data_IF_669094783812
#
_entry.id   IF_669094783812
#
_cell.length_a   1.000
_cell.length_b   1.000
_cell.length_c   1.000
_cell.angle_alpha   90.00
_cell.angle_beta   90.00
_cell.angle_gamma   90.00
#
_symmetry.space_group_name_H-M   'P 1'
#
loop_
_entity.id
_entity.type
_entity.pdbx_description
1 polymer ?
#
# COMPACT_ATOMS: atom_id res chain seq x y z
N UNK A 1 -33.52 57.16 -25.95
CA UNK A 1 -32.89 56.12 -25.62
C UNK A 1 -32.02 55.69 -26.05
N UNK A 2 -31.09 55.54 -26.05
CA UNK A 2 -30.13 55.22 -27.00
C UNK A 2 -29.71 53.36 -27.22
N UNK A 3 -30.24 52.61 -27.47
CA UNK A 3 -30.00 50.96 -27.59
C UNK A 3 -28.24 51.10 -27.17
N UNK A 4 -27.87 50.25 -26.30
CA UNK A 4 -26.16 50.06 -26.26
C UNK A 4 -25.83 48.91 -27.88
N UNK A 5 -24.80 49.27 -28.28
CA UNK A 5 -24.63 48.91 -29.68
C UNK A 5 -24.31 47.40 -29.13
N UNK A 6 -24.31 46.46 -29.02
CA UNK A 6 -24.36 44.81 -28.88
C UNK A 6 -23.12 44.87 -30.10
N UNK A 7 -21.92 44.34 -29.42
CA UNK A 7 -20.76 43.85 -30.43
C UNK A 7 -21.13 42.55 -30.56
N UNK A 8 -21.36 42.75 -32.18
CA UNK A 8 -21.22 41.28 -32.75
C UNK A 8 -20.51 40.30 -32.06
N UNK A 9 -20.51 39.21 -31.96
CA UNK A 9 -19.47 38.11 -31.27
C UNK A 9 -19.32 37.28 -32.61
N UNK A 10 -18.21 37.79 -33.16
CA UNK A 10 -17.77 37.18 -34.39
C UNK A 10 -16.87 35.69 -33.75
N UNK A 11 -17.74 34.64 -34.25
CA UNK A 11 -17.33 32.79 -34.63
C UNK A 11 -15.80 33.00 -35.41
N UNK A 12 -14.88 33.47 -34.88
CA UNK A 12 -13.55 32.77 -35.38
C UNK A 12 -13.62 31.66 -35.86
N UNK A 13 -13.25 30.82 -36.66
CA UNK A 13 -13.58 30.12 -37.75
C UNK A 13 -11.33 29.80 -37.64
N UNK A 14 -11.45 29.47 -36.57
CA UNK A 14 -9.98 29.04 -36.16
C UNK A 14 -9.99 27.07 -37.27
N UNK A 15 -9.81 27.19 -38.42
CA UNK A 15 -9.50 26.07 -38.93
C UNK A 15 -8.50 25.14 -38.12
N UNK A 16 -9.34 23.47 -38.28
CA UNK A 16 -8.36 22.73 -37.80
C UNK A 16 -7.13 22.44 -38.12
N UNK A 17 -6.34 22.87 -37.38
CA UNK A 17 -4.52 22.17 -38.25
C UNK A 17 -4.14 20.55 -37.85
N UNK A 18 -4.11 20.38 -38.79
CA UNK A 18 -3.90 19.14 -39.18
C UNK A 18 -2.63 18.76 -38.45
N UNK A 19 -2.66 17.31 -37.43
CA UNK A 19 -1.39 16.76 -36.39
C UNK A 19 -0.66 16.04 -37.81
N UNK A 20 0.63 16.46 -38.00
CA UNK A 20 1.38 15.72 -38.82
C UNK A 20 2.20 14.86 -37.91
N UNK A 21 2.42 15.32 -36.50
CA UNK A 21 3.16 14.67 -35.49
C UNK A 21 2.82 13.03 -35.43
N UNK A 22 4.21 12.13 -34.63
CA UNK A 22 4.09 10.85 -34.37
C UNK A 22 2.74 10.81 -33.49
N UNK A 23 2.25 9.40 -34.16
CA UNK A 23 0.92 8.84 -32.77
C UNK A 23 1.14 8.31 -31.84
N UNK A 24 0.94 8.64 -30.97
CA UNK A 24 1.83 7.70 -29.49
C UNK A 24 0.80 7.00 -29.09
N UNK A 25 1.61 5.07 -29.59
CA UNK A 25 0.45 3.93 -29.22
C UNK A 25 0.44 3.60 -27.66
N UNK A 26 -0.46 2.47 -27.42
CA UNK A 26 -0.80 1.88 -26.35
C UNK A 26 -0.05 2.22 -25.31
N UNK A 27 0.84 1.61 -25.48
CA UNK A 27 2.30 1.57 -24.11
C UNK A 27 2.45 3.11 -23.53
N UNK A 28 2.77 4.07 -24.35
CA UNK A 28 2.33 5.76 -24.27
C UNK A 28 1.75 5.85 -23.23
N UNK A 29 0.36 5.50 -23.64
CA UNK A 29 -1.14 5.69 -23.04
C UNK A 29 -1.00 5.14 -21.61
N UNK A 30 -0.70 4.31 -21.46
CA UNK A 30 -0.77 3.10 -19.93
C UNK A 30 0.24 3.54 -19.11
N UNK A 31 1.51 4.35 -19.78
CA UNK A 31 2.39 4.69 -19.22
C UNK A 31 2.48 6.36 -18.62
N UNK A 32 1.37 6.83 -19.77
CA UNK A 32 1.12 8.06 -19.11
C UNK A 32 0.04 8.36 -18.05
N UNK A 33 -1.04 7.56 -18.10
CA UNK A 33 -1.53 6.83 -17.15
C UNK A 33 -1.28 6.63 -15.53
N UNK A 34 -0.18 5.41 -15.84
CA UNK A 34 0.30 4.99 -14.89
C UNK A 34 1.06 6.30 -13.71
N UNK A 35 1.57 7.10 -14.27
CA UNK A 35 2.75 8.04 -13.61
C UNK A 35 1.45 9.26 -13.52
N UNK A 36 0.31 9.38 -14.21
CA UNK A 36 -0.74 10.52 -13.33
C UNK A 36 -1.12 9.84 -12.55
N UNK A 37 -1.50 8.47 -12.12
CA UNK A 37 -2.32 8.24 -10.92
C UNK A 37 -1.19 7.93 -9.66
N UNK A 38 -0.05 7.59 -10.20
CA UNK A 38 1.00 7.86 -9.20
C UNK A 38 1.36 9.11 -8.33
N UNK A 39 1.24 9.75 -9.50
CA UNK A 39 1.76 11.44 -9.00
C UNK A 39 0.46 11.85 -8.33
N UNK A 40 -0.71 11.44 -8.66
CA UNK A 40 -2.07 12.15 -7.91
C UNK A 40 -2.56 11.08 -6.74
N UNK A 41 -1.59 10.14 -5.98
CA UNK A 41 -1.74 9.30 -5.21
C UNK A 41 -0.94 10.12 -3.92
N UNK A 42 0.50 10.31 -4.58
CA UNK A 42 1.29 11.75 -3.60
C UNK A 42 0.80 13.17 -3.43
N UNK A 43 -0.51 13.68 -4.11
CA UNK A 43 -1.06 14.86 -4.43
C UNK A 43 0.19 15.90 -5.50
N UNK A 44 1.00 15.38 -6.06
CA UNK A 44 1.82 15.50 -6.97
C UNK A 44 0.97 16.85 -8.01
N UNK A 45 1.47 17.59 -8.41
CA UNK A 45 0.72 18.16 -9.41
C UNK A 45 -0.28 18.92 -8.81
N UNK A 46 -0.87 19.13 -7.96
CA UNK A 46 -2.12 19.93 -6.61
C UNK A 46 -1.95 20.88 -6.05
N UNK A 47 -2.36 21.82 -5.49
CA UNK A 47 -1.98 23.33 -4.22
C UNK A 47 -1.58 22.13 -2.91
N UNK A 48 -0.28 23.01 -2.20
CA UNK A 48 0.62 22.65 -1.19
C UNK A 48 -0.52 21.57 -0.09
N UNK A 49 -1.70 21.80 0.03
CA UNK A 49 -2.56 21.42 1.07
C UNK A 49 -3.02 19.81 0.74
N UNK A 50 -2.96 19.58 -0.94
CA UNK A 50 -3.30 18.28 -1.25
C UNK A 50 -1.89 17.17 -0.96
N UNK A 51 -1.00 17.58 -1.02
CA UNK A 51 0.74 17.05 -0.70
C UNK A 51 0.78 16.75 0.74
N UNK A 52 0.51 17.70 1.53
CA UNK A 52 0.46 18.06 2.89
C UNK A 52 0.49 16.25 3.68
N UNK A 53 -0.85 15.71 3.55
CA UNK A 53 -1.30 14.32 4.21
C UNK A 53 0.09 13.51 3.42
N UNK A 54 -0.06 13.19 2.45
CA UNK A 54 1.17 12.01 2.19
C UNK A 54 2.23 11.89 2.26
N UNK A 55 2.92 13.17 2.73
CA UNK A 55 4.32 13.19 2.75
C UNK A 55 4.66 13.49 4.50
N UNK A 56 3.48 14.12 4.92
CA UNK A 56 3.34 13.60 6.58
C UNK A 56 3.53 12.61 6.83
N UNK A 57 2.71 11.64 6.28
CA UNK A 57 2.47 10.22 6.26
C UNK A 57 3.67 9.38 6.19
N UNK A 58 4.17 9.92 5.17
CA UNK A 58 6.00 9.26 4.61
C UNK A 58 6.96 9.79 5.51
N UNK A 59 6.59 10.79 6.27
CA UNK A 59 7.46 11.53 7.05
C UNK A 59 7.08 10.26 8.61
N UNK A 60 5.94 10.50 9.12
CA UNK A 60 5.84 9.43 10.66
C UNK A 60 6.48 8.19 10.33
N UNK A 61 6.36 7.44 8.67
CA UNK A 61 6.93 6.48 9.28
C UNK A 61 8.24 6.42 8.70
N UNK A 62 9.53 7.20 8.40
CA UNK A 62 10.48 7.25 8.71
C UNK A 62 11.36 7.41 9.98
N UNK A 63 10.14 8.29 10.85
CA UNK A 63 10.79 8.10 12.17
C UNK A 63 11.53 7.27 12.90
N UNK A 64 11.13 6.04 13.10
CA UNK A 64 10.78 5.11 13.90
C UNK A 64 11.75 4.20 13.39
N UNK A 65 12.14 4.58 12.03
CA UNK A 65 13.17 3.81 11.29
C UNK A 65 14.63 4.54 11.65
N UNK A 66 14.88 5.67 11.43
CA UNK A 66 15.53 6.66 11.85
C UNK A 66 16.21 6.38 13.16
N UNK A 67 15.00 6.85 13.85
CA UNK A 67 15.12 6.09 15.71
C UNK A 67 16.19 5.08 15.93
N UNK A 68 15.67 3.72 15.37
CA UNK A 68 16.25 2.58 15.74
C UNK A 68 17.66 2.66 14.80
N UNK A 69 17.83 3.18 14.13
CA UNK A 69 19.40 3.10 13.58
C UNK A 69 20.29 3.89 14.67
N UNK A 70 19.80 5.01 15.22
CA UNK A 70 20.05 6.73 15.69
C UNK A 70 20.37 5.29 17.48
N UNK A 71 19.10 4.60 17.71
CA UNK A 71 19.86 3.82 18.74
C UNK A 71 21.13 3.07 18.75
N UNK A 72 20.55 2.06 17.92
CA UNK A 72 22.21 1.32 17.36
C UNK A 72 22.92 1.43 17.56
N UNK A 73 23.30 2.86 16.74
CA UNK A 73 24.76 3.56 16.38
C UNK A 73 25.32 3.76 17.96
N UNK A 74 24.03 5.22 18.68
CA UNK A 74 24.52 5.02 20.15
C UNK A 74 24.88 4.43 21.06
N UNK A 75 24.59 3.24 20.93
CA UNK A 75 24.05 2.43 22.05
C UNK A 75 25.14 0.66 21.89
N UNK A 76 25.52 1.11 20.52
CA UNK A 76 26.45 0.30 20.30
C UNK A 76 26.04 -1.43 20.18
N UNK A 77 24.64 -1.59 20.04
CA UNK A 77 23.64 -2.61 19.74
C UNK A 77 23.75 -3.09 18.35
N UNK A 78 24.33 -4.40 18.64
CA UNK A 78 24.17 -4.99 17.11
C UNK A 78 23.12 -5.38 16.85
N UNK A 79 21.57 -5.27 16.94
CA UNK A 79 20.21 -5.41 17.09
C UNK A 79 19.54 -4.20 16.72
N UNK A 80 18.63 -4.24 15.76
CA UNK A 80 17.52 -3.32 15.32
C UNK A 80 16.67 -3.19 16.07
N UNK A 81 15.89 -2.11 16.67
CA UNK A 81 14.97 -2.13 17.40
C UNK A 81 13.39 -2.95 16.99
N UNK A 82 13.96 -2.50 15.62
CA UNK A 82 11.96 -3.36 14.64
C UNK A 82 12.73 -4.05 13.65
N UNK A 83 12.07 -5.02 13.69
CA UNK A 83 12.30 -6.19 12.43
C UNK A 83 11.82 -5.84 11.65
N UNK A 84 12.49 -6.09 10.38
CA UNK A 84 12.12 -6.08 8.38
C UNK A 84 10.50 -6.27 8.44
N UNK A 85 10.33 -7.13 8.68
CA UNK A 85 8.39 -7.94 8.74
C UNK A 85 7.74 -7.33 9.19
N UNK A 86 8.45 -7.03 10.32
CA UNK A 86 7.20 -6.20 11.79
C UNK A 86 6.37 -5.15 11.26
N UNK A 87 7.77 -4.39 10.81
CA UNK A 87 7.63 -2.79 10.54
C UNK A 87 6.45 -2.10 9.62
N UNK A 88 6.07 -2.84 9.15
CA UNK A 88 4.63 -2.58 7.93
C UNK A 88 3.70 -3.04 9.13
N UNK A 89 3.70 -4.01 9.78
CA UNK A 89 2.73 -4.22 10.91
C UNK A 89 2.79 -3.05 11.86
N UNK A 90 3.73 -3.48 12.54
CA UNK A 90 3.36 -2.11 13.99
C UNK A 90 3.12 -0.97 13.38
N UNK A 91 3.21 -0.15 11.79
CA UNK A 91 2.62 1.02 11.64
C UNK A 91 1.78 0.59 10.47
N UNK A 92 0.89 0.12 10.44
CA UNK A 92 -0.24 -0.70 9.74
C UNK A 92 -1.72 0.48 9.48
N UNK A 93 -1.09 1.45 10.81
CA UNK A 93 -2.19 2.41 10.81
C UNK A 93 -1.90 4.02 10.31
N UNK A 94 -0.89 3.89 10.11
CA UNK A 94 -0.16 5.22 9.07
C UNK A 94 -0.60 4.75 7.40
N UNK A 95 -0.37 3.53 7.40
CA UNK A 95 -0.71 2.92 5.75
C UNK A 95 -2.14 2.61 5.25
N UNK A 96 -3.19 2.05 6.59
CA UNK A 96 -4.28 2.54 6.31
C UNK A 96 -4.87 3.66 6.33
N UNK A 97 -4.17 4.86 6.61
CA UNK A 97 -4.54 6.16 6.79
C UNK A 97 -4.55 6.52 5.47
N UNK A 98 -3.02 6.29 4.71
CA UNK A 98 -2.58 7.01 3.72
C UNK A 98 -3.98 5.67 2.35
N UNK A 99 -4.13 4.39 3.00
CA UNK A 99 -4.77 4.08 1.86
C UNK A 99 -6.30 4.47 1.66
N UNK A 100 -6.87 5.00 3.28
CA UNK A 100 -8.27 5.62 3.25
C UNK A 100 -8.23 6.91 2.27
N UNK A 101 -7.06 7.92 2.50
CA UNK A 101 -7.41 9.07 1.97
C UNK A 101 -6.68 9.26 0.72
N UNK A 102 -6.07 8.34 0.09
CA UNK A 102 -5.86 8.16 -1.58
C UNK A 102 -6.84 7.33 -2.15
N UNK A 103 -7.16 6.16 -1.84
CA UNK A 103 -8.09 5.23 -2.46
C UNK A 103 -9.19 6.25 -3.02
N UNK A 104 -10.10 7.28 -2.56
CA UNK A 104 -11.04 7.61 -3.16
C UNK A 104 -10.57 9.04 -3.93
N UNK A 105 -9.26 9.46 -3.86
CA UNK A 105 -8.65 10.36 -5.14
C UNK A 105 -8.43 9.37 -6.55
N UNK A 106 -8.61 7.96 -6.31
CA UNK A 106 -7.71 7.59 -7.56
C UNK A 106 -8.68 7.00 -8.14
N UNK A 107 -10.22 6.52 -7.45
CA UNK A 107 -11.39 5.67 -8.15
C UNK A 107 -12.46 6.81 -7.88
N UNK A 108 -12.69 7.07 -6.55
CA UNK A 108 -14.25 8.06 -6.77
C UNK A 108 -14.14 9.20 -7.37
N UNK A 109 -12.96 10.29 -7.99
CA UNK A 109 -13.53 11.09 -8.68
C UNK A 109 -13.65 10.98 -9.84
N UNK A 110 -13.00 10.42 -10.37
CA UNK A 110 -13.64 10.06 -12.15
C UNK A 110 -14.65 9.15 -12.30
N UNK A 111 -15.10 8.44 -11.46
CA UNK A 111 -16.53 8.01 -11.70
C UNK A 111 -17.37 8.98 -11.56
N UNK A 112 -17.40 9.61 -10.58
CA UNK A 112 -17.81 10.88 -9.73
C UNK A 112 -18.38 12.06 -11.58
N UNK A 113 -17.16 12.21 -11.77
CA UNK A 113 -17.21 13.15 -12.69
C UNK A 113 -17.68 12.74 -14.19
N UNK A 114 -17.94 11.84 -14.53
CA UNK A 114 -18.88 11.48 -15.37
C UNK A 114 -17.59 11.40 -16.44
N UNK A 115 -16.14 11.41 -16.25
CA UNK A 115 -15.29 11.60 -17.30
C UNK A 115 -14.50 10.06 -18.22
N UNK A 116 -15.02 9.07 -17.69
CA UNK A 116 -14.15 7.82 -18.29
C UNK A 116 -14.96 7.78 -19.26
N UNK A 117 -16.24 7.66 -19.92
CA UNK A 117 -16.32 7.70 -21.63
C UNK A 117 -15.47 8.67 -22.31
N UNK A 118 -14.95 10.16 -21.84
CA UNK A 118 -13.62 10.85 -22.13
C UNK A 118 -12.42 9.50 -22.51
N UNK A 119 -11.86 8.75 -21.75
CA UNK A 119 -10.87 8.16 -21.78
C UNK A 119 -11.08 6.92 -22.72
N UNK A 120 -11.99 5.85 -22.95
CA UNK A 120 -12.46 5.28 -23.78
C UNK A 120 -12.61 5.92 -25.64
N UNK A 121 -12.72 7.13 -25.62
CA UNK A 121 -12.84 7.73 -26.99
C UNK A 121 -11.20 7.54 -27.52
N UNK A 122 -10.36 7.19 -26.79
CA UNK A 122 -9.05 6.76 -26.97
C UNK A 122 -8.70 5.42 -27.26
N UNK A 123 -7.78 5.29 -27.65
CA UNK A 123 -7.49 3.47 -27.70
C UNK A 123 -7.11 2.92 -26.98
N UNK A 124 -7.86 3.33 -25.68
CA UNK A 124 -7.95 2.52 -24.19
C UNK A 124 -8.60 1.80 -23.48
N UNK A 125 -8.26 0.36 -23.60
CA UNK A 125 -9.11 -0.79 -22.88
C UNK A 125 -9.77 -0.23 -21.11
N UNK A 126 -10.62 -0.82 -20.92
CA UNK A 126 -11.12 -0.66 -19.73
C UNK A 126 -10.25 -2.03 -19.31
N UNK A 127 -9.54 -2.64 -19.06
CA UNK A 127 -8.45 -3.59 -18.50
C UNK A 127 -7.02 -2.38 -17.95
N UNK A 128 -6.59 -2.17 -19.03
CA UNK A 128 -5.68 -1.05 -19.15
C UNK A 128 -5.62 0.08 -18.24
N UNK A 129 -6.99 0.33 -18.19
CA UNK A 129 -7.48 1.86 -17.14
C UNK A 129 -7.15 1.47 -15.83
N UNK A 130 -7.85 0.14 -15.58
CA UNK A 130 -7.72 -0.23 -14.74
C UNK A 130 -6.52 -0.55 -14.14
N UNK A 131 -5.92 -1.90 -14.67
CA UNK A 131 -4.15 -1.80 -14.39
C UNK A 131 -3.56 -0.67 -14.21
N UNK A 132 -3.35 0.34 -15.14
CA UNK A 132 -2.47 1.11 -14.27
C UNK A 132 -3.16 2.10 -13.43
N UNK A 133 -4.54 2.33 -12.75
CA UNK A 133 -4.77 2.81 -11.89
C UNK A 133 -4.49 2.19 -10.46
N UNK A 134 -4.43 0.41 -10.88
CA UNK A 134 -3.92 -0.27 -9.69
C UNK A 134 -2.14 -0.58 -9.28
N UNK A 135 -2.21 -0.79 -10.78
CA UNK A 135 -0.60 -0.57 -10.81
C UNK A 135 0.33 0.64 -10.13
N UNK A 136 -0.57 1.71 -10.44
CA UNK A 136 0.10 3.48 -9.97
C UNK A 136 -0.17 2.68 -8.43
N UNK A 137 -1.24 2.92 -7.74
CA UNK A 137 -1.58 2.93 -6.18
C UNK A 137 -0.80 1.40 -5.44
N UNK A 138 -0.51 0.81 -6.15
CA UNK A 138 0.44 -0.16 -5.26
C UNK A 138 1.68 -0.24 -5.63
N UNK A 139 2.10 0.77 -6.35
CA UNK A 139 3.30 1.10 -6.33
C UNK A 139 3.37 2.60 -5.54
N UNK A 140 2.91 3.28 -5.45
CA UNK A 140 2.28 4.65 -4.23
C UNK A 140 2.77 3.28 -2.79
N UNK A 141 1.59 2.36 -1.98
CA UNK A 141 1.60 2.14 -1.31
C UNK A 141 2.79 1.13 -1.01
N UNK A 142 3.66 0.57 -1.80
CA UNK A 142 5.29 -0.06 -2.05
C UNK A 142 5.82 0.88 -1.97
N UNK A 143 6.34 2.17 -2.43
CA UNK A 143 7.07 3.23 -1.87
C UNK A 143 6.93 3.59 -0.25
N UNK A 144 5.88 3.91 0.39
CA UNK A 144 5.24 3.93 1.48
C UNK A 144 6.19 2.98 2.53
N UNK A 145 5.91 1.95 1.89
CA UNK A 145 6.43 0.97 3.03
C UNK A 145 7.80 0.19 3.15
N UNK A 146 8.63 0.56 1.38
CA UNK A 146 9.44 -0.09 1.30
C UNK A 146 10.83 0.50 1.64
N UNK A 147 10.82 1.94 1.39
CA UNK A 147 11.20 3.20 1.78
C UNK A 147 12.14 3.37 2.96
N UNK A 148 11.01 3.32 3.88
CA UNK A 148 11.93 2.75 5.80
C UNK A 148 12.13 1.39 6.38
N UNK A 149 12.00 0.58 5.38
CA UNK A 149 12.49 -0.88 5.21
C UNK A 149 13.57 -0.91 4.86
N UNK A 150 14.19 -0.27 3.50
CA UNK A 150 15.67 0.13 2.74
C UNK A 150 16.22 1.06 3.85
N UNK A 151 16.06 1.99 4.41
CA UNK A 151 16.52 2.89 5.37
C UNK A 151 16.61 1.53 6.43
N UNK A 152 16.17 1.08 6.83
CA UNK A 152 16.90 0.08 8.18
C UNK A 152 17.96 -0.65 7.66
N UNK A 153 17.29 -1.40 6.48
CA UNK A 153 18.65 -1.92 6.31
C UNK A 153 19.90 -1.45 5.63
N UNK A 154 20.14 -0.10 5.10
CA UNK A 154 21.21 0.97 4.43
C UNK A 154 21.91 0.61 6.08
N UNK A 155 21.06 1.50 7.03
CA UNK A 155 21.56 1.58 8.88
C UNK A 155 22.03 0.46 9.53
N UNK A 156 21.31 -0.35 9.22
CA UNK A 156 22.20 -2.22 10.03
C UNK A 156 23.35 -2.25 9.67
N UNK A 157 23.58 -2.16 7.82
CA UNK A 157 24.74 -2.54 7.66
C UNK A 157 25.98 -1.28 7.72
N UNK A 158 25.63 -0.07 7.76
CA UNK A 158 26.10 0.98 8.17
C UNK A 158 27.28 0.84 10.00
N UNK A 159 25.90 0.53 10.70
CA UNK A 159 26.39 0.51 12.20
C UNK A 159 26.69 -0.81 12.93
N UNK A 160 26.93 -1.98 11.82
CA UNK A 160 27.46 -3.61 12.09
C UNK A 160 28.73 -3.30 12.44
N UNK A 161 28.47 -3.66 13.39
CA UNK A 161 30.34 -4.52 14.00
C UNK A 161 30.22 -6.10 14.19
N UNK A 162 31.19 -6.29 13.35
CA UNK A 162 31.18 -8.06 13.39
C UNK A 162 31.44 -8.55 14.80
N UNK A 163 32.19 -7.63 15.17
CA UNK A 163 33.16 -8.44 16.80
C UNK A 163 31.80 -7.95 17.99
N UNK A 164 30.52 -7.00 17.57
CA UNK A 164 30.04 -6.97 18.53
C UNK A 164 29.17 -8.43 19.61
N UNK A 165 28.74 -8.18 20.66
CA UNK A 165 27.55 -9.10 21.37
C UNK A 165 26.53 -8.70 21.46
N UNK A 166 25.58 -8.86 21.18
CA UNK A 166 24.27 -8.60 21.84
C UNK A 166 24.18 -8.91 22.92
N UNK A 167 23.79 -7.84 23.58
CA UNK A 167 23.54 -7.66 25.44
C UNK A 167 21.65 -8.15 25.07
N UNK A 168 20.78 -7.38 24.27
CA UNK A 168 19.67 -7.45 24.30
C UNK A 168 19.12 -8.85 24.14
N UNK A 169 18.23 -9.06 25.19
CA UNK A 169 17.15 -10.12 25.43
C UNK A 169 18.41 -11.48 25.94
N UNK A 170 19.64 -11.18 26.64
CA UNK A 170 20.52 -12.39 27.00
C UNK A 170 19.72 -12.71 28.36
N UNK A 171 19.37 -13.99 28.62
CA UNK A 171 18.63 -13.95 30.02
C UNK A 171 19.87 -14.34 30.77
N UNK A 172 20.15 -13.92 32.01
CA UNK A 172 21.34 -14.79 33.20
C UNK A 172 21.97 -15.79 32.70
N UNK A 173 23.01 -16.04 32.46
CA UNK A 173 23.48 -17.32 32.11
C UNK A 173 23.42 -18.09 30.73
N UNK A 174 23.09 -17.43 29.89
CA UNK A 174 22.79 -17.43 28.21
C UNK A 174 23.93 -16.67 27.70
N UNK A 175 24.89 -17.40 26.71
CA UNK A 175 25.88 -17.53 26.04
C UNK A 175 25.13 -15.70 24.99
N UNK A 176 25.94 -14.76 24.80
CA UNK A 176 25.43 -13.94 23.76
C UNK A 176 25.44 -14.40 22.50
N UNK A 177 24.30 -14.17 21.89
CA UNK A 177 23.95 -14.36 20.93
C UNK A 177 24.67 -13.40 19.96
N UNK A 178 25.41 -14.39 18.54
CA UNK A 178 25.82 -13.81 17.45
C UNK A 178 25.62 -13.02 16.77
N UNK A 179 26.07 -11.72 16.18
CA UNK A 179 25.41 -10.87 15.22
C UNK A 179 25.09 -11.50 13.96
N UNK A 180 23.71 -11.42 13.47
CA UNK A 180 23.07 -12.14 12.04
C UNK A 180 24.62 -11.69 10.81
N UNK A 181 24.70 -12.59 10.22
CA UNK A 181 25.46 -12.38 9.14
C UNK A 181 25.08 -11.57 8.02
N UNK A 182 26.17 -10.88 6.91
CA UNK A 182 25.17 -10.42 5.84
C UNK A 182 23.93 -10.68 5.26
N UNK A 183 24.74 -12.25 4.96
CA UNK A 183 23.55 -12.63 3.84
C UNK A 183 22.40 -13.28 4.62
N UNK A 184 22.18 -13.41 6.21
CA UNK A 184 21.20 -13.21 6.64
C UNK A 184 20.44 -11.78 6.81
N UNK A 185 20.73 -11.04 7.11
CA UNK A 185 20.33 -9.63 7.06
C UNK A 185 19.14 -9.21 5.67
N UNK A 186 20.62 -9.50 4.54
CA UNK A 186 19.88 -9.26 3.29
C UNK A 186 18.89 -10.43 2.88
N UNK A 187 18.53 -11.20 3.40
CA UNK A 187 17.46 -12.42 3.29
C UNK A 187 16.06 -12.13 3.76
N UNK A 188 16.64 -11.53 5.28
CA UNK A 188 15.28 -10.70 5.81
C UNK A 188 15.04 -9.71 5.05
N UNK A 189 16.07 -8.81 4.61
CA UNK A 189 15.37 -7.63 4.13
C UNK A 189 14.58 -8.17 2.76
N UNK A 190 15.10 -9.00 1.52
CA UNK A 190 14.41 -9.13 1.03
C UNK A 190 13.42 -9.91 0.87
N UNK A 191 12.78 -10.66 1.81
CA UNK A 191 11.76 -11.26 3.18
C UNK A 191 10.27 -10.03 3.00
N UNK A 192 11.30 -9.30 3.34
CA UNK A 192 10.46 -7.62 4.57
C UNK A 192 9.66 -7.28 2.77
N UNK A 193 10.54 -7.00 1.82
CA UNK A 193 10.40 -6.21 0.50
C UNK A 193 9.35 -6.96 -0.18
N UNK A 194 9.18 -8.23 0.10
CA UNK A 194 8.27 -9.22 -1.15
C UNK A 194 6.88 -9.06 -0.25
N UNK A 195 7.24 -8.89 1.09
CA UNK A 195 5.64 -8.79 2.50
C UNK A 195 4.86 -7.57 2.42
N UNK A 196 6.04 -6.22 1.50
CA UNK A 196 5.85 -4.89 1.66
C UNK A 196 5.09 -4.62 0.12
N UNK A 197 5.48 -5.66 -1.12
CA UNK A 197 4.69 -5.75 -2.28
C UNK A 197 3.16 -6.56 -2.04
N UNK A 198 3.93 -7.63 -1.14
CA UNK A 198 1.90 -8.85 -0.91
C UNK A 198 1.16 -7.50 -0.74
N UNK A 199 1.69 -6.91 0.92
CA UNK A 199 0.79 -5.45 1.61
C UNK A 199 0.33 -4.62 0.16
N UNK A 200 1.19 -3.98 -0.81
CA UNK A 200 0.70 -3.18 -1.72
C UNK A 200 -0.29 -3.63 -2.41
N UNK A 201 -0.01 -4.56 -3.18
CA UNK A 201 -1.33 -5.23 -3.69
C UNK A 201 -2.14 -5.78 -3.31
N UNK A 202 -2.79 -5.82 -1.95
CA UNK A 202 -3.97 -6.83 -1.38
C UNK A 202 -4.64 -5.30 -1.33
N UNK A 203 -3.43 -4.22 -0.57
CA UNK A 203 -4.61 -2.98 0.04
C UNK A 203 -4.68 -2.65 -0.79
N UNK A 204 -3.90 -2.00 -2.11
CA UNK A 204 -4.11 -1.24 -3.66
C UNK A 204 -5.55 -1.73 -3.91
N UNK A 205 -5.64 -3.25 -3.70
CA UNK A 205 -7.21 -3.68 -4.67
C UNK A 205 -7.89 -3.45 -3.60
N UNK A 206 -8.00 -3.45 -2.70
CA UNK A 206 -9.03 -3.00 -1.37
C UNK A 206 -9.75 -1.75 -1.17
N UNK A 207 -8.48 -1.32 -1.33
CA UNK A 207 -9.04 0.47 -1.32
C UNK A 207 -9.79 0.94 -2.52
N UNK A 208 -9.57 0.34 -3.79
CA UNK A 208 -10.22 1.12 -5.09
C UNK A 208 -11.49 0.62 -5.45
N UNK A 209 -11.65 -0.89 -4.85
CA UNK A 209 -12.89 -1.48 -4.90
C UNK A 209 -13.65 -0.92 -4.00
N UNK A 210 -13.63 -0.63 -2.42
CA UNK A 210 -14.27 -0.05 -1.66
C UNK A 210 -14.52 1.46 -2.07
N UNK A 211 -13.29 2.07 -2.69
CA UNK A 211 -13.19 3.48 -3.15
C UNK A 211 -14.20 3.97 -4.23
N UNK A 212 -14.44 2.67 -5.20
CA UNK A 212 -15.34 2.50 -6.37
C UNK A 212 -16.30 2.89 -5.87
N UNK A 213 -17.14 1.92 -4.88
CA UNK A 213 -18.60 2.26 -4.41
C UNK A 213 -19.12 3.17 -3.95
N UNK A 214 -18.21 4.10 -3.10
CA UNK A 214 -18.60 5.11 -2.70
C UNK A 214 -18.56 6.46 -3.31
N UNK A 215 -19.93 6.95 -3.20
CA UNK A 215 -19.89 8.28 -3.99
C UNK A 215 -19.04 9.74 -3.91
N UNK A 216 -18.76 9.86 -2.32
CA UNK A 216 -18.14 10.98 -1.83
C UNK A 216 -17.01 10.87 -0.94
N UNK A 217 -16.20 11.45 -1.23
CA UNK A 217 -14.43 11.23 -0.81
C UNK A 217 -14.86 11.07 0.82
N UNK A 218 -15.24 11.74 1.36
CA UNK A 218 -15.55 11.68 3.05
C UNK A 218 -16.06 10.29 3.31
N UNK A 219 -17.02 9.41 2.63
CA UNK A 219 -17.61 8.22 2.88
C UNK A 219 -16.09 7.10 2.58
N UNK A 220 -15.74 7.46 0.70
CA UNK A 220 -15.01 6.51 1.11
C UNK A 220 -13.33 6.34 1.74
N UNK A 221 -13.44 7.56 2.37
CA UNK A 221 -12.23 7.52 3.90
C UNK A 221 -12.88 6.64 4.84
N UNK A 222 -14.20 6.95 5.00
CA UNK A 222 -14.49 6.27 6.45
C UNK A 222 -15.14 5.19 6.15
N UNK A 223 -15.24 4.55 5.41
CA UNK A 223 -15.41 2.99 4.54
C UNK A 223 -13.90 2.31 4.56
N UNK A 224 -13.18 2.61 4.09
CA UNK A 224 -11.85 2.04 4.26
C UNK A 224 -11.42 2.19 5.43
N UNK A 225 -11.49 3.03 6.38
CA UNK A 225 -11.19 3.30 8.25
C UNK A 225 -11.59 2.17 8.71
N UNK A 226 -13.10 1.88 8.36
CA UNK A 226 -14.07 1.29 8.96
C UNK A 226 -13.87 -0.22 8.84
N UNK A 227 -13.79 -0.69 7.51
CA UNK A 227 -13.37 -2.32 7.38
C UNK A 227 -12.05 -2.49 8.11
N UNK A 228 -11.22 -1.67 7.92
CA UNK A 228 -9.60 -1.97 8.97
C UNK A 228 -9.76 -1.78 10.38
N UNK A 229 -10.28 -0.81 10.65
CA UNK A 229 -10.69 -1.14 12.37
C UNK A 229 -11.68 -2.09 12.52
N UNK A 230 -12.68 -2.38 12.06
CA UNK A 230 -13.75 -3.42 12.45
C UNK A 230 -13.18 -4.96 12.14
N UNK A 231 -12.02 -4.95 10.85
CA UNK A 231 -11.43 -6.51 10.91
C UNK A 231 -10.71 -6.48 11.69
N UNK A 232 -9.88 -5.82 12.25
CA UNK A 232 -8.33 -5.97 13.10
C UNK A 232 -8.82 -5.94 14.89
N UNK A 233 -10.21 -5.19 14.68
CA UNK A 233 -10.76 -5.43 16.08
C UNK A 233 -11.27 -6.44 16.43
N UNK A 234 -11.66 -7.25 15.64
CA UNK A 234 -12.90 -8.28 15.53
C UNK A 234 -11.59 -9.46 15.56
N UNK A 235 -10.42 -9.00 14.99
CA UNK A 235 -8.98 -10.32 15.07
C UNK A 235 -8.82 -10.37 16.60
N UNK A 236 -8.47 -9.02 17.12
CA UNK A 236 -7.87 -9.24 18.21
C UNK A 236 -8.67 -9.79 19.57
N UNK A 237 -9.72 -9.63 19.48
CA UNK A 237 -10.77 -9.60 20.49
C UNK A 237 -11.04 -11.25 20.44
N UNK A 238 -11.12 -11.94 19.12
CA UNK A 238 -10.80 -13.44 18.91
C UNK A 238 -9.52 -13.92 19.02
N UNK A 239 -8.49 -13.46 19.16
CA UNK A 239 -7.03 -14.21 19.41
C UNK A 239 -6.58 -13.78 20.52
N UNK A 240 -7.62 -12.58 21.05
CA UNK A 240 -7.33 -12.52 22.93
C UNK A 240 -8.22 -13.87 24.07
N UNK A 241 -9.54 -13.81 23.19
CA UNK A 241 -9.77 -14.93 23.86
C UNK A 241 -9.84 -16.56 23.41
N UNK A 242 -9.41 -16.35 22.56
CA UNK A 242 -8.82 -17.79 21.89
C UNK A 242 -7.78 -18.13 22.74
N UNK A 243 -6.32 -17.40 22.54
CA UNK A 243 -5.48 -17.16 23.32
C UNK A 243 -5.58 -17.65 25.10
N UNK A 244 -6.44 -17.18 25.81
CA UNK A 244 -6.31 -16.79 27.02
C UNK A 244 -7.23 -18.17 27.56
N UNK A 245 -7.79 -19.06 26.23
CA UNK A 245 -8.34 -20.50 26.79
C UNK A 245 -6.97 -21.86 26.15
N UNK A 246 -6.25 -21.20 25.51
CA UNK A 246 -5.20 -21.68 25.07
C UNK A 246 -5.63 -22.44 24.04
N UNK A 247 -6.55 -21.98 23.15
CA UNK A 247 -7.08 -22.27 21.55
C UNK A 247 -6.15 -21.32 20.62
N UNK A 248 -4.72 -21.61 20.52
CA UNK A 248 -3.63 -21.03 19.70
C UNK A 248 -3.67 -21.33 18.10
N UNK A 249 -4.46 -22.31 17.90
CA UNK A 249 -5.21 -22.72 16.53
C UNK A 249 -6.13 -22.06 15.94
N UNK A 250 -6.82 -21.66 16.59
CA UNK A 250 -8.33 -20.82 16.26
C UNK A 250 -7.94 -19.42 16.64
N UNK A 251 -6.75 -19.16 17.55
CA UNK A 251 -6.59 -17.70 17.01
C UNK A 251 -5.20 -17.31 16.20
N UNK A 252 -4.76 -18.54 15.37
CA UNK A 252 -4.33 -17.92 14.17
C UNK A 252 -5.24 -17.95 12.96
N UNK A 253 -5.99 -19.33 12.81
CA UNK A 253 -6.75 -18.79 11.86
C UNK A 253 -7.88 -17.56 12.09
N UNK A 254 -7.89 -17.37 13.19
CA UNK A 254 -8.83 -15.92 12.89
C UNK A 254 -7.60 -14.62 12.45
N UNK A 255 -6.55 -14.96 11.97
CA UNK A 255 -5.66 -13.65 11.48
C UNK A 255 -5.79 -13.58 9.89
N UNK A 256 -6.81 -14.86 9.48
CA UNK A 256 -6.99 -14.59 7.98
C UNK A 256 -8.42 -13.26 7.75
N UNK A 257 -9.21 -12.88 8.85
CA UNK A 257 -10.43 -12.21 8.20
C UNK A 257 -9.52 -10.66 8.60
N UNK A 258 -7.85 -10.85 9.14
CA UNK A 258 -7.94 -9.08 8.91
C UNK A 258 -6.57 -9.03 8.00
N UNK A 259 -6.39 -8.24 7.12
CA UNK A 259 -5.43 -8.22 5.72
C UNK A 259 -4.01 -7.97 6.00
N UNK A 260 -4.19 -7.15 7.84
CA UNK A 260 -2.24 -7.24 7.92
C UNK A 260 -2.26 -8.55 8.79
N UNK A 261 -3.06 -9.68 9.14
CA UNK A 261 -2.79 -10.42 9.92
C UNK A 261 -2.29 -11.59 8.89
N UNK A 262 -3.52 -11.47 7.77
CA UNK A 262 -3.43 -12.27 6.43
C UNK A 262 -1.96 -12.37 6.04
N UNK A 263 -1.22 -10.83 5.65
CA UNK A 263 -0.16 -10.98 5.13
C UNK A 263 0.94 -11.42 6.08
N UNK A 264 1.06 -11.37 7.14
CA UNK A 264 1.55 -11.62 8.12
C UNK A 264 1.87 -13.49 8.19
N UNK A 265 0.84 -13.85 7.99
CA UNK A 265 1.29 -15.03 8.00
C UNK A 265 1.29 -15.88 6.59
N UNK A 266 1.57 -15.20 5.77
CA UNK A 266 2.01 -15.26 4.27
C UNK A 266 3.76 -15.06 4.77
N UNK A 267 4.46 -13.98 5.46
CA UNK A 267 5.38 -13.60 5.51
C UNK A 267 6.36 -14.48 6.41
N UNK A 268 5.29 -15.18 7.29
CA UNK A 268 5.82 -16.27 8.67
C UNK A 268 6.02 -17.58 8.07
N UNK A 269 4.75 -18.10 7.74
CA UNK A 269 5.07 -19.48 7.09
C UNK A 269 6.31 -19.86 5.45
N UNK A 270 5.77 -18.63 4.50
CA UNK A 270 6.57 -18.78 3.20
C UNK A 270 7.40 -18.19 3.01
N UNK A 271 8.27 -17.13 4.01
CA UNK A 271 9.11 -16.53 3.60
C UNK A 271 9.81 -16.08 5.02
N UNK A 272 9.38 -17.03 5.85
CA UNK A 272 10.52 -17.42 7.25
C UNK A 272 10.45 -16.44 8.28
N UNK A 273 9.54 -15.26 7.64
CA UNK A 273 9.42 -14.13 8.70
C UNK A 273 9.30 -14.69 10.18
N UNK A 274 9.59 -13.85 11.01
CA UNK A 274 9.10 -14.20 12.71
C UNK A 274 7.88 -13.29 12.59
N UNK A 275 6.92 -14.06 13.45
CA UNK A 275 5.55 -13.02 13.33
C UNK A 275 5.51 -12.02 14.59
N UNK A 276 4.74 -11.32 14.45
CA UNK A 276 4.08 -10.04 15.50
C UNK A 276 3.06 -10.46 16.20
N UNK A 277 2.40 -11.39 15.26
CA UNK A 277 1.07 -11.54 15.44
C UNK A 277 0.82 -13.03 15.76
N UNK A 278 -0.24 -13.90 16.27
CA UNK A 278 -0.12 -15.40 16.03
C UNK A 278 -0.93 -15.90 14.68
N UNK A 279 0.37 -16.80 14.92
CA UNK A 279 -0.08 -18.03 13.41
C UNK A 279 -0.15 -18.96 13.48
N UNK A 280 -1.30 -19.42 12.83
CA UNK A 280 -1.96 -20.86 12.85
C UNK A 280 -0.10 -21.90 12.70
N UNK A 281 -0.31 -22.58 13.61
CA UNK A 281 1.27 -23.67 13.54
C UNK A 281 0.94 -25.00 12.03
N UNK A 282 -0.66 -24.97 12.19
CA UNK A 282 -0.72 -26.16 10.92
C UNK A 282 0.19 -25.30 8.91
N UNK A 283 1.09 -26.40 8.74
CA UNK A 283 1.57 -26.02 7.51
C UNK A 283 0.87 -25.54 6.71
N UNK A 284 -0.41 -25.70 6.13
CA UNK A 284 -1.42 -25.19 5.44
C UNK A 284 -2.08 -24.31 5.16
N UNK A 285 -1.24 -23.40 6.52
CA UNK A 285 -1.82 -22.02 6.55
C UNK A 285 -1.43 -20.57 5.46
N UNK A 286 0.09 -21.02 5.70
CA UNK A 286 0.82 -20.37 4.96
C UNK A 286 0.54 -20.22 3.37
N UNK A 287 0.30 -22.01 2.08
CA UNK A 287 -0.62 -21.41 1.30
C UNK A 287 -1.88 -21.04 1.02
N UNK A 288 -3.17 -21.25 2.16
CA UNK A 288 -4.16 -20.79 2.11
C UNK A 288 -4.07 -19.37 2.38
N UNK A 289 -3.48 -18.51 3.08
CA UNK A 289 -3.57 -17.29 3.26
C UNK A 289 -2.82 -16.59 1.72
N UNK A 290 -1.74 -17.40 0.95
CA UNK A 290 -1.66 -16.87 -0.46
C UNK A 290 -2.51 -16.85 -1.57
N UNK A 291 -3.35 -17.94 -1.33
CA UNK A 291 -4.59 -18.32 -1.99
C UNK A 291 -5.70 -17.18 -2.14
N UNK A 292 -5.52 -17.38 -0.88
CA UNK A 292 -6.77 -15.77 0.07
C UNK A 292 -6.26 -14.60 -0.77
N UNK A 293 -4.93 -14.10 -0.20
CA UNK A 293 -4.48 -12.90 -0.91
C UNK A 293 -4.52 -12.94 -2.66
N UNK A 294 -4.27 -13.78 -3.12
CA UNK A 294 -4.13 -14.04 -4.85
C UNK A 294 -5.83 -13.71 -5.13
N UNK A 295 -6.98 -14.55 -4.59
CA UNK A 295 -7.74 -14.18 -4.79
C UNK A 295 -8.80 -13.16 -4.25
N UNK A 296 -8.39 -12.13 -3.35
CA UNK A 296 -8.90 -11.14 -3.14
C UNK A 296 -7.80 -9.67 -4.21
N UNK A 297 -7.37 -9.88 -4.71
CA UNK A 297 -6.61 -9.32 -5.87
C UNK A 297 -6.78 -9.59 -7.11
N UNK A 298 -7.64 -10.71 -7.36
CA UNK A 298 -7.62 -11.14 -8.62
C UNK A 298 -9.56 -10.39 -8.59
N UNK A 299 -10.37 -10.92 -7.91
CA UNK A 299 -11.90 -10.50 -7.44
C UNK A 299 -11.58 -9.11 -7.43
N UNK A 300 -10.95 -8.26 -6.66
CA UNK A 300 -11.38 -7.21 -6.53
C UNK A 300 -10.44 -6.50 -8.09
N UNK A 301 -9.62 -7.00 -8.89
CA UNK A 301 -9.58 -6.11 -10.26
C UNK A 301 -10.82 -6.25 -11.50
N UNK A 302 -11.14 -7.88 -10.86
CA UNK A 302 -12.71 -8.35 -11.41
C UNK A 302 -13.59 -7.22 -11.61
N UNK A 303 -13.89 -6.86 -10.19
CA UNK A 303 -14.95 -5.93 -9.88
C UNK A 303 -14.61 -4.37 -10.19
N UNK A 304 -13.51 -4.20 -10.40
CA UNK A 304 -13.01 -2.97 -10.95
C UNK A 304 -13.74 -3.01 -12.10
N UNK A 305 -12.68 -4.07 -13.46
CA UNK A 305 -13.12 -4.16 -14.87
C UNK A 305 -14.53 -3.95 -14.73
N UNK A 306 -15.81 -4.82 -14.31
CA UNK A 306 -17.12 -4.36 -14.44
C UNK A 306 -17.81 -2.86 -14.08
N UNK A 307 -17.30 -3.15 -13.42
CA UNK A 307 -17.18 -1.08 -12.59
C UNK A 307 -16.76 -0.03 -13.58
N UNK A 308 -15.49 0.06 -13.71
CA UNK A 308 -15.20 1.16 -15.16
C UNK A 308 -15.65 0.67 -15.96
N UNK A 309 -16.04 -0.67 -16.93
CA UNK A 309 -16.55 -0.93 -18.55
C UNK A 309 -18.18 -0.33 -18.18
N UNK A 310 -18.68 -0.52 -17.31
CA UNK A 310 -19.75 0.12 -17.00
C UNK A 310 -20.22 1.40 -17.10
N UNK A 311 -19.22 2.26 -16.44
CA UNK A 311 -19.57 3.95 -16.59
C UNK A 311 -18.81 4.13 -18.14
N UNK A 312 -17.98 3.22 -18.73
CA UNK A 312 -17.26 3.84 -19.84
C UNK A 312 -18.71 3.94 -21.04
N UNK A 313 -19.56 3.26 -20.50
CA UNK A 313 -21.01 2.86 -21.75
C UNK A 313 -22.50 3.57 -21.39
N UNK A 314 -22.13 4.30 -20.45
CA UNK A 314 -22.71 5.18 -19.91
C UNK A 314 -22.89 6.73 -19.70
#
# INVERSE_FOLDING_TARGET
MTTPNATPSAIHDIGYRHYDGPRLGRAYILRSLFVQNLRAAYGLGRPAKAKALPFILFAFMLVPALGSIALVALAKEPRLLIRYSAYTIDLQILVAIFLATQSPVLASRELRSHVIPLYFSRPVGALDFVLAKFGAFATALFVLMATPVTLLYAGALATRDPKAKSLLNTRPGDTPSHVDSVGTHTLHYLGALTGCLLFALVLAALGLVIAAWTPRRGFGVAAVMAVYMLSSSIVLIVQGIATTQGHYEVAGWAGLFSVFNLIDIVQTKLLGATSTMEVPTSALAGPAAALLCAAIVAGALAILYTRFRKAGTS
#
